data_IF_872066779798
#
_entry.id   IF_872066779798
#
_cell.length_a   1.000
_cell.length_b   1.000
_cell.length_c   1.000
_cell.angle_alpha   90.00
_cell.angle_beta   90.00
_cell.angle_gamma   90.00
#
_symmetry.space_group_name_H-M   'P 1'
#
loop_
_entity.id
_entity.type
_entity.pdbx_description
1 polymer ?
#
# COMPACT_ATOMS: atom_id res chain seq x y z
N UNK A 1 8.36 9.47 -54.34
CA UNK A 1 6.87 9.61 -54.16
C UNK A 1 6.63 8.87 -53.13
N UNK A 2 5.32 9.46 -52.45
CA UNK A 2 5.36 8.91 -51.01
C UNK A 2 4.53 7.20 -50.76
N UNK A 3 5.11 6.57 -49.71
CA UNK A 3 4.49 5.71 -49.04
C UNK A 3 3.02 6.32 -48.22
N UNK A 4 1.97 5.95 -48.86
CA UNK A 4 0.18 6.28 -47.86
C UNK A 4 0.18 5.28 -47.06
N UNK A 5 0.02 6.21 -46.04
CA UNK A 5 -0.80 5.62 -44.49
C UNK A 5 -1.25 4.36 -44.52
N UNK A 6 -1.27 3.23 -43.63
CA UNK A 6 -1.52 2.46 -43.67
C UNK A 6 -3.06 2.47 -42.44
N UNK A 7 -4.35 2.45 -43.51
CA UNK A 7 -5.55 2.76 -42.73
C UNK A 7 -5.96 1.65 -41.40
N UNK A 8 -5.91 2.63 -40.49
CA UNK A 8 -5.89 1.82 -39.03
C UNK A 8 -8.07 1.69 -39.35
N UNK A 9 -8.20 0.25 -39.75
CA UNK A 9 -9.69 0.22 -39.29
C UNK A 9 -10.21 0.84 -38.20
N UNK A 10 -11.59 0.80 -37.87
CA UNK A 10 -11.66 1.14 -36.50
C UNK A 10 -11.30 -0.29 -35.65
N UNK A 11 -10.90 0.14 -34.39
CA UNK A 11 -10.25 -0.28 -33.34
C UNK A 11 -11.52 -1.37 -33.15
N UNK A 12 -11.41 -2.94 -32.72
CA UNK A 12 -12.16 -3.70 -32.69
C UNK A 12 -12.77 -3.53 -31.16
N UNK A 13 -13.96 -3.22 -31.37
CA UNK A 13 -14.99 -3.18 -29.97
C UNK A 13 -14.33 -3.43 -28.46
N UNK A 14 -13.84 -4.44 -28.54
CA UNK A 14 -13.58 -5.47 -27.66
C UNK A 14 -12.04 -4.44 -27.07
N UNK A 15 -11.20 -4.17 -28.12
CA UNK A 15 -10.13 -3.60 -27.85
C UNK A 15 -10.37 -1.88 -27.45
N UNK A 16 -11.16 -1.60 -28.23
CA UNK A 16 -11.68 0.19 -27.66
C UNK A 16 -12.12 -0.77 -25.67
N UNK A 17 -13.18 -1.24 -25.32
CA UNK A 17 -13.41 -1.91 -23.99
C UNK A 17 -12.40 -1.96 -23.30
N UNK A 18 -11.17 -2.34 -23.60
CA UNK A 18 -9.61 -2.43 -22.95
C UNK A 18 -8.62 -1.12 -23.42
N UNK A 19 -9.09 -0.41 -23.89
CA UNK A 19 -8.27 1.14 -23.70
C UNK A 19 -9.37 1.53 -23.07
N UNK A 20 -10.57 1.87 -22.98
CA UNK A 20 -11.29 2.99 -22.56
C UNK A 20 -11.85 2.52 -20.61
N UNK A 21 -11.10 1.06 -20.31
CA UNK A 21 -11.02 0.44 -19.19
C UNK A 21 -9.57 1.05 -18.49
N UNK A 22 -8.72 0.72 -19.62
CA UNK A 22 -7.08 1.31 -19.26
C UNK A 22 -7.56 2.91 -18.67
N UNK A 23 -8.12 3.69 -19.20
CA UNK A 23 -8.43 5.43 -19.40
C UNK A 23 -8.82 5.92 -18.27
N UNK A 24 -9.74 4.56 -17.71
CA UNK A 24 -10.47 4.85 -16.73
C UNK A 24 -9.99 4.38 -15.33
N UNK A 25 -8.94 3.76 -15.57
CA UNK A 25 -7.86 2.90 -14.41
C UNK A 25 -6.65 4.10 -14.02
N UNK A 26 -6.72 5.05 -14.81
CA UNK A 26 -5.29 5.62 -14.87
C UNK A 26 -6.05 7.15 -13.84
N UNK A 27 -7.34 7.81 -13.73
CA UNK A 27 -7.46 8.27 -12.46
C UNK A 27 -7.41 7.83 -11.41
N UNK A 28 -7.36 6.53 -11.37
CA UNK A 28 -8.04 5.80 -9.86
C UNK A 28 -5.98 5.39 -9.44
N UNK A 29 -6.01 5.18 -10.39
CA UNK A 29 -4.20 5.15 -10.41
C UNK A 29 -3.31 6.30 -9.78
N UNK A 30 -3.49 7.80 -10.65
CA UNK A 30 -3.00 9.02 -10.64
C UNK A 30 -3.22 8.95 -9.05
N UNK A 31 -4.70 9.05 -8.46
CA UNK A 31 -5.26 9.17 -6.79
C UNK A 31 -4.55 8.67 -5.88
N UNK A 32 -4.61 7.26 -6.22
CA UNK A 32 -3.43 6.63 -5.27
C UNK A 32 -2.32 6.92 -4.70
N UNK A 33 -1.59 7.00 -6.29
CA UNK A 33 0.20 7.61 -5.77
C UNK A 33 0.08 9.46 -5.51
N UNK A 34 -0.86 10.05 -5.54
CA UNK A 34 -0.68 10.98 -4.93
C UNK A 34 -1.47 10.71 -3.51
N UNK A 35 -2.19 10.08 -2.52
CA UNK A 35 -2.01 9.68 -1.19
C UNK A 35 -0.71 9.67 -0.69
N UNK A 36 -0.33 8.01 -1.90
CA UNK A 36 1.38 7.78 -1.03
C UNK A 36 1.91 8.79 -1.51
N UNK A 37 2.06 10.41 -2.29
CA UNK A 37 3.18 11.19 -2.16
C UNK A 37 3.34 11.47 -0.84
N UNK A 38 2.36 11.84 -0.06
CA UNK A 38 1.84 12.26 1.37
C UNK A 38 2.28 11.85 2.73
N UNK A 39 2.26 10.68 2.14
CA UNK A 39 2.82 9.32 3.18
C UNK A 39 4.26 9.19 3.13
N UNK A 40 4.71 9.22 1.86
CA UNK A 40 6.07 8.66 1.64
C UNK A 40 6.95 9.69 2.82
N UNK A 41 7.25 10.08 3.26
CA UNK A 41 8.26 10.63 4.43
C UNK A 41 8.01 9.57 5.83
N UNK A 42 6.46 9.09 5.93
CA UNK A 42 6.37 8.17 6.73
C UNK A 42 6.89 7.25 7.12
N UNK A 43 6.35 6.56 5.60
CA UNK A 43 6.81 5.02 5.15
C UNK A 43 8.62 4.96 5.16
N UNK A 44 8.98 6.07 4.57
CA UNK A 44 10.33 6.07 4.74
C UNK A 44 11.45 5.82 6.22
N UNK A 45 10.49 6.55 6.87
CA UNK A 45 10.79 6.66 8.09
C UNK A 45 10.49 5.82 9.39
N UNK A 46 9.54 5.17 8.94
CA UNK A 46 9.12 4.12 9.87
C UNK A 46 9.54 2.86 9.94
N UNK A 47 9.53 2.69 8.09
CA UNK A 47 10.71 1.46 7.20
C UNK A 47 11.77 1.35 8.01
N UNK A 48 12.24 2.22 8.01
CA UNK A 48 14.61 2.80 8.35
C UNK A 48 13.98 2.22 9.50
N UNK A 49 13.04 2.94 10.55
CA UNK A 49 13.34 2.61 12.01
C UNK A 49 13.31 1.28 12.17
N UNK A 50 12.33 0.05 11.42
CA UNK A 50 11.82 -0.97 11.97
C UNK A 50 12.52 -1.75 11.23
N UNK A 51 13.39 -1.46 10.09
CA UNK A 51 14.36 -2.37 9.02
C UNK A 51 13.22 -3.17 7.96
N UNK A 52 12.08 -2.57 7.72
CA UNK A 52 11.14 -3.29 6.68
C UNK A 52 11.48 -2.68 5.94
N UNK A 53 11.41 -3.10 4.55
CA UNK A 53 10.82 -2.81 2.76
C UNK A 53 10.22 -1.62 2.80
N UNK A 54 10.41 -0.78 2.44
CA UNK A 54 9.35 0.33 1.97
C UNK A 54 8.64 0.19 0.90
N UNK A 55 9.23 -0.34 0.15
CA UNK A 55 8.35 -0.99 -1.37
C UNK A 55 7.65 -2.31 -0.89
N UNK A 56 7.25 -2.97 0.00
CA UNK A 56 6.82 -3.70 0.85
C UNK A 56 5.44 -2.64 0.92
N UNK A 57 5.67 -2.02 1.84
CA UNK A 57 4.58 -1.17 2.76
C UNK A 57 3.76 -0.54 2.13
N UNK A 58 4.61 0.27 1.06
CA UNK A 58 4.05 1.35 -0.12
C UNK A 58 2.88 0.06 -1.45
N UNK A 59 3.22 -1.43 -1.79
CA UNK A 59 2.57 -2.23 -2.51
C UNK A 59 1.60 -2.38 -2.04
N UNK A 60 1.67 -2.57 -0.87
CA UNK A 60 0.21 -2.87 0.33
C UNK A 60 -0.83 -1.90 0.44
N UNK A 61 -0.32 -0.92 1.09
CA UNK A 61 -0.97 0.45 0.61
C UNK A 61 -1.91 0.77 -0.62
N UNK A 62 -0.84 0.95 -2.03
CA UNK A 62 -1.43 0.73 -3.23
C UNK A 62 -2.58 -0.21 -3.39
N UNK A 63 -2.11 -1.28 -3.08
CA UNK A 63 -3.22 -2.18 -3.41
C UNK A 63 -4.64 -2.42 -2.52
N UNK A 64 -4.46 -1.59 -1.27
CA UNK A 64 -5.75 -1.80 -0.22
C UNK A 64 -6.34 -0.46 -1.03
N UNK A 65 -5.62 0.56 -1.13
CA UNK A 65 -6.73 2.23 -1.33
C UNK A 65 -6.93 1.87 -2.71
N UNK A 66 -6.30 1.22 -3.49
CA UNK A 66 -6.48 1.02 -5.41
C UNK A 66 -7.78 0.17 -5.11
N UNK A 67 -8.70 -1.02 -4.12
CA UNK A 67 -9.38 -1.40 -4.17
C UNK A 67 -10.30 -1.18 -3.00
N UNK A 68 -10.36 -0.81 -1.95
CA UNK A 68 -11.06 0.29 -0.72
C UNK A 68 -12.61 0.80 -1.42
N UNK A 69 -13.49 0.03 -0.72
CA UNK A 69 -14.69 0.39 -1.29
C UNK A 69 -15.33 2.12 -0.76
N UNK A 70 -15.91 2.85 -1.79
CA UNK A 70 -16.67 3.46 -1.32
C UNK A 70 -17.19 3.58 0.25
N UNK A 71 -16.87 4.20 0.68
CA UNK A 71 -17.79 4.45 2.37
C UNK A 71 -17.12 3.84 3.31
N UNK A 72 -15.68 2.97 2.89
CA UNK A 72 -15.11 1.91 3.80
C UNK A 72 -14.19 2.90 5.14
N UNK A 73 -14.00 4.17 4.22
CA UNK A 73 -13.25 5.05 5.28
C UNK A 73 -14.16 6.26 6.34
N UNK A 74 -15.44 6.25 6.09
CA UNK A 74 -16.52 6.85 6.90
C UNK A 74 -16.17 6.41 8.13
N UNK A 75 -16.67 7.61 9.23
CA UNK A 75 -16.88 7.32 10.61
C UNK A 75 -17.36 6.56 11.01
N UNK A 76 -19.07 6.69 10.38
CA UNK A 76 -20.01 5.86 10.77
C UNK A 76 -20.22 4.48 10.30
N UNK A 77 -19.50 3.97 9.39
CA UNK A 77 -19.06 2.70 8.83
C UNK A 77 -17.75 2.38 9.62
N UNK A 78 -16.80 2.68 10.42
CA UNK A 78 -15.97 2.19 11.64
C UNK A 78 -16.46 1.95 12.84
N UNK A 79 -17.67 3.13 12.77
CA UNK A 79 -18.34 2.49 14.60
C UNK A 79 -19.32 1.25 14.79
N UNK A 80 -20.14 1.27 13.28
CA UNK A 80 -21.32 0.69 13.11
C UNK A 80 -20.71 -1.08 12.91
N UNK A 81 -19.62 -1.11 13.28
CA UNK A 81 -19.27 -3.05 13.26
C UNK A 81 -19.06 -3.55 11.50
N UNK A 82 -19.85 -3.20 10.89
CA UNK A 82 -19.49 -3.89 9.53
C UNK A 82 -18.82 -3.98 8.84
N UNK A 83 -17.81 -3.39 9.50
CA UNK A 83 -16.41 -4.02 8.87
C UNK A 83 -15.41 -3.68 10.06
N UNK A 84 -14.48 -4.78 9.62
CA UNK A 84 -13.17 -5.39 11.10
C UNK A 84 -11.77 -4.74 10.68
N UNK A 85 -11.89 -4.14 9.55
CA UNK A 85 -10.24 -3.13 9.40
C UNK A 85 -10.62 -2.11 9.02
N UNK A 86 -9.92 -1.44 8.95
CA UNK A 86 -9.98 -0.05 8.57
C UNK A 86 -8.64 1.04 8.08
N UNK A 87 -8.89 2.09 7.52
CA UNK A 87 -7.90 2.92 6.76
C UNK A 87 -7.49 2.20 5.79
N UNK A 88 -6.22 2.51 5.40
CA UNK A 88 -5.57 2.66 4.05
C UNK A 88 -4.75 1.70 4.26
N UNK A 89 -4.39 0.91 5.12
CA UNK A 89 -3.77 -0.59 5.42
C UNK A 89 -4.49 -1.63 5.98
N UNK A 90 -6.22 -1.52 5.85
CA UNK A 90 -7.21 -2.27 6.18
C UNK A 90 -6.88 -2.97 7.46
N UNK A 91 -6.15 -2.52 8.81
CA UNK A 91 -5.99 -2.69 9.84
C UNK A 91 -7.00 -2.72 11.46
N UNK A 92 -6.81 -3.96 12.08
CA UNK A 92 -8.25 -3.92 12.79
C UNK A 92 -7.37 -3.50 14.35
N UNK A 93 -8.10 -3.51 15.07
CA UNK A 93 -8.05 -3.66 16.41
C UNK A 93 -7.12 -4.46 17.01
N UNK A 94 -6.99 -5.94 17.22
CA UNK A 94 -6.55 -6.77 16.93
C UNK A 94 -5.02 -6.75 16.67
N UNK A 95 -4.46 -5.85 15.79
CA UNK A 95 -3.41 -5.51 15.41
C UNK A 95 -2.95 -4.57 16.43
N UNK A 96 -3.58 -3.87 16.94
CA UNK A 96 -3.14 -2.84 18.13
C UNK A 96 -2.71 -3.72 19.47
N UNK A 97 -3.49 -4.54 19.50
CA UNK A 97 -3.70 -5.51 20.94
C UNK A 97 -2.27 -6.09 20.42
N UNK A 98 -2.10 -6.95 19.61
CA UNK A 98 -0.94 -7.67 19.27
C UNK A 98 0.39 -6.87 19.13
N UNK A 99 0.70 -5.13 19.47
CA UNK A 99 1.86 -4.55 18.92
C UNK A 99 1.64 -3.54 20.62
N UNK A 100 0.70 -4.07 21.56
CA UNK A 100 1.06 -3.75 22.83
C UNK A 100 0.27 -2.11 22.69
N UNK A 101 -0.61 -1.67 21.42
CA UNK A 101 -1.12 -0.16 21.59
C UNK A 101 -2.23 -0.05 22.40
N UNK A 102 -3.03 -1.53 22.76
CA UNK A 102 -4.82 -1.28 23.17
C UNK A 102 -4.45 -2.38 24.20
N UNK A 103 -4.95 -2.77 25.11
CA UNK A 103 -5.13 -3.57 25.91
C UNK A 103 -6.41 -4.89 25.59
N UNK A 104 -5.70 -5.58 25.63
CA UNK A 104 -7.24 -7.14 25.66
C UNK A 104 -8.29 -6.73 26.48
N UNK A 105 -8.49 -5.96 27.09
CA UNK A 105 -10.03 -6.12 27.90
C UNK A 105 -10.34 -4.72 28.23
N UNK A 106 -9.68 -3.88 26.93
CA UNK A 106 -9.95 -2.55 26.97
C UNK A 106 -11.31 -1.99 27.19
N UNK A 107 -11.56 -0.92 27.49
CA UNK A 107 -13.12 -0.21 27.83
C UNK A 107 -13.74 0.06 26.47
N UNK A 108 -14.62 0.30 26.45
CA UNK A 108 -15.48 0.61 25.12
C UNK A 108 -15.11 2.81 24.66
N UNK A 109 -14.83 3.23 25.92
CA UNK A 109 -14.42 4.53 25.35
C UNK A 109 -12.41 4.11 24.75
N UNK A 110 -11.72 3.81 25.11
CA UNK A 110 -10.19 3.25 24.49
C UNK A 110 -11.10 2.16 23.01
N UNK A 111 -11.60 1.65 22.69
CA UNK A 111 -11.87 0.78 21.10
C UNK A 111 -12.20 1.70 20.72
N UNK A 112 -13.16 2.98 20.77
CA UNK A 112 -13.85 3.96 20.42
C UNK A 112 -12.10 5.21 19.83
N UNK A 113 -11.71 5.21 20.49
CA UNK A 113 -10.23 5.89 20.62
C UNK A 113 -9.45 5.00 19.36
N UNK A 114 -9.16 3.98 19.75
CA UNK A 114 -8.56 3.50 19.01
C UNK A 114 -8.83 3.48 17.37
N UNK A 115 -10.41 3.04 17.27
CA UNK A 115 -10.99 3.04 16.06
C UNK A 115 -10.37 4.48 14.63
N UNK A 116 -10.64 5.42 15.90
CA UNK A 116 -10.35 6.86 15.40
C UNK A 116 -9.14 6.62 15.35
N UNK A 117 -7.61 6.48 15.77
CA UNK A 117 -6.66 6.04 15.20
C UNK A 117 -6.91 5.32 14.02
N UNK A 118 -7.37 3.97 14.05
CA UNK A 118 -7.19 3.48 12.27
C UNK A 118 -8.54 3.74 11.49
N UNK A 119 -8.78 5.24 11.60
CA UNK A 119 -8.65 6.12 10.79
C UNK A 119 -8.04 7.25 9.95
N UNK A 120 -6.74 7.28 11.12
CA UNK A 120 -5.69 8.14 10.37
C UNK A 120 -5.04 7.65 9.76
N UNK A 121 -4.39 7.94 8.23
CA UNK A 121 -3.72 7.50 7.41
C UNK A 121 -2.31 6.97 7.72
N UNK A 122 -1.75 8.06 8.48
CA UNK A 122 -0.32 8.12 8.94
C UNK A 122 -0.46 7.16 10.04
N UNK A 123 -1.00 7.23 11.48
CA UNK A 123 -1.32 5.71 11.75
C UNK A 123 -1.42 4.10 11.63
N UNK A 124 -2.09 4.37 10.37
CA UNK A 124 -2.05 3.02 9.60
C UNK A 124 -0.83 2.72 9.11
N UNK A 125 0.06 3.62 8.43
CA UNK A 125 1.44 3.75 8.15
C UNK A 125 1.98 3.03 9.43
N UNK A 126 1.97 3.50 10.47
CA UNK A 126 3.42 3.04 11.34
C UNK A 126 2.52 2.06 12.10
N UNK A 127 1.32 1.61 12.43
CA UNK A 127 0.96 0.22 12.52
C UNK A 127 1.36 -0.81 11.39
N UNK A 128 1.07 -0.62 10.36
CA UNK A 128 1.10 -1.42 8.97
C UNK A 128 2.99 -2.04 8.83
N UNK A 129 3.59 -0.95 9.33
CA UNK A 129 4.81 -1.68 9.81
C UNK A 129 5.41 -2.24 10.62
N UNK A 130 4.66 -1.56 11.68
CA UNK A 130 4.83 -2.88 13.22
C UNK A 130 3.96 -3.93 13.12
N UNK A 131 3.19 -3.99 11.96
CA UNK A 131 3.01 -5.50 11.78
C UNK A 131 3.64 -5.86 11.26
N UNK A 132 4.87 -5.73 10.17
CA UNK A 132 5.56 -6.56 9.66
C UNK A 132 6.81 -6.65 10.18
N UNK A 133 7.31 -5.65 11.28
CA UNK A 133 8.16 -5.99 12.15
C UNK A 133 7.87 -7.33 12.93
N UNK A 134 7.17 -7.22 13.68
CA UNK A 134 5.98 -8.29 14.60
C UNK A 134 6.27 -9.70 13.82
N UNK A 135 5.41 -9.31 12.72
CA UNK A 135 5.48 -11.13 12.01
C UNK A 135 6.71 -11.18 11.73
N UNK A 136 8.12 -10.84 11.22
CA UNK A 136 9.02 -10.55 10.71
C UNK A 136 10.36 -11.11 12.06
N UNK A 137 9.84 -10.84 13.03
CA UNK A 137 10.41 -11.60 14.28
C UNK A 137 9.70 -12.67 14.78
N UNK A 138 8.48 -12.78 14.55
CA UNK A 138 7.96 -14.58 14.99
C UNK A 138 8.08 -15.12 13.62
N UNK A 139 8.70 -15.19 12.97
CA UNK A 139 8.85 -16.09 11.61
C UNK A 139 10.83 -16.24 11.31
N UNK A 140 11.28 -15.46 12.46
CA UNK A 140 12.89 -15.53 12.42
C UNK A 140 13.64 -14.88 11.17
N UNK A 141 12.96 -14.12 10.11
CA UNK A 141 13.13 -13.51 9.39
C UNK A 141 14.73 -12.60 9.40
N UNK A 142 15.46 -12.45 8.80
CA UNK A 142 16.77 -11.44 8.75
C UNK A 142 15.90 -10.18 9.35
N UNK A 143 17.18 -9.51 10.23
CA UNK A 143 17.23 -8.32 10.70
C UNK A 143 17.28 -6.90 10.00
N UNK A 144 17.15 -7.13 8.96
CA UNK A 144 17.30 -6.43 7.48
C UNK A 144 16.41 -6.09 6.60
N UNK A 145 15.93 -4.80 5.86
CA UNK A 145 15.11 -4.95 4.59
C UNK A 145 15.28 -5.77 3.75
N UNK A 146 14.55 -6.70 3.57
CA UNK A 146 14.43 -7.81 2.46
C UNK A 146 14.38 -7.03 1.12
N UNK A 147 15.09 -7.97 -0.01
CA UNK A 147 14.88 -7.95 -1.27
C UNK A 147 14.17 -8.67 -2.00
N UNK A 148 13.22 -8.09 -2.76
CA UNK A 148 12.65 -9.26 -3.52
C UNK A 148 13.37 -9.41 -4.99
N UNK A 149 14.18 -8.60 -5.77
CA UNK A 149 14.59 -9.21 -6.87
C UNK A 149 15.94 -9.56 -6.69
N UNK A 150 17.15 -9.50 -5.84
CA UNK A 150 18.41 -9.98 -5.66
C UNK A 150 18.24 -11.48 -5.22
N UNK A 151 17.38 -12.06 -4.06
CA UNK A 151 17.02 -13.01 -3.45
C UNK A 151 16.31 -13.92 -3.26
N UNK A 152 15.79 -15.00 -4.12
CA UNK A 152 14.42 -15.65 -3.86
C UNK A 152 13.97 -16.03 -2.86
N UNK A 153 14.99 -16.12 -1.49
CA UNK A 153 14.68 -16.43 0.15
C UNK A 153 14.01 -15.11 0.72
N UNK A 154 14.36 -13.99 0.17
CA UNK A 154 13.73 -12.68 0.34
C UNK A 154 12.40 -12.29 -0.47
N UNK A 155 12.61 -12.79 -1.81
CA UNK A 155 11.12 -12.66 -2.43
C UNK A 155 10.15 -13.51 -1.46
N UNK A 156 10.65 -14.17 -0.82
CA UNK A 156 9.35 -15.94 -0.53
C UNK A 156 9.25 -15.27 0.84
N UNK A 157 9.83 -14.55 1.33
CA UNK A 157 9.85 -14.01 2.83
C UNK A 157 9.12 -13.03 2.99
N UNK A 158 9.08 -11.89 1.59
CA UNK A 158 7.88 -10.59 1.45
C UNK A 158 6.74 -11.31 0.80
N UNK A 159 6.68 -12.68 0.18
CA UNK A 159 5.38 -13.00 -0.16
C UNK A 159 4.59 -13.91 0.94
N UNK A 160 5.35 -14.23 1.98
CA UNK A 160 5.03 -14.84 3.69
C UNK A 160 4.72 -13.49 4.60
N UNK A 161 5.24 -12.52 4.37
CA UNK A 161 4.75 -11.23 4.55
C UNK A 161 2.96 -10.61 4.43
N UNK A 162 3.11 -10.71 3.20
CA UNK A 162 1.80 -10.19 2.66
C UNK A 162 0.73 -11.35 2.41
N UNK A 163 1.26 -12.33 2.55
CA UNK A 163 -0.36 -13.14 2.65
C UNK A 163 -0.35 -13.06 4.24
N UNK A 164 0.26 -13.27 5.18
CA UNK A 164 0.01 -13.01 6.78
C UNK A 164 -0.74 -12.13 6.84
N UNK A 165 -0.46 -10.84 5.92
CA UNK A 165 -1.56 -9.20 6.15
C UNK A 165 -2.69 -9.73 5.54
N UNK A 166 -2.74 -10.01 4.77
CA UNK A 166 -4.50 -10.19 3.79
C UNK A 166 -5.24 -11.54 3.71
N UNK A 167 -4.41 -12.71 4.46
CA UNK A 167 -5.18 -14.10 4.20
C UNK A 167 -5.50 -14.38 2.88
N UNK A 168 -5.55 -13.81 1.87
CA UNK A 168 -5.90 -14.34 0.46
C UNK A 168 -4.59 -14.97 -0.37
N UNK A 169 -4.74 -16.21 -1.00
CA UNK A 169 -4.01 -16.77 -1.48
C UNK A 169 -3.47 -16.08 -2.88
N UNK A 170 -3.80 -15.12 -3.90
CA UNK A 170 -3.72 -14.54 -4.54
C UNK A 170 -2.81 -12.81 -4.66
N UNK A 171 -3.43 -12.69 -3.25
CA UNK A 171 -2.27 -11.16 -2.18
C UNK A 171 -1.06 -11.75 -3.09
N UNK A 172 -0.34 -12.59 -2.02
CA UNK A 172 1.36 -12.12 -2.19
C UNK A 172 1.97 -11.96 -3.70
N UNK A 173 1.54 -12.65 -4.70
CA UNK A 173 1.30 -12.74 -6.02
C UNK A 173 1.55 -10.79 -6.76
N UNK A 174 -0.52 -10.67 -6.03
CA UNK A 174 -0.04 -9.03 -6.94
C UNK A 174 0.82 -8.08 -5.92
N UNK A 175 1.12 -8.47 -4.41
CA UNK A 175 2.17 -7.16 -3.81
C UNK A 175 3.55 -7.85 -4.42
N UNK A 176 4.13 -8.84 -4.60
CA UNK A 176 5.01 -9.29 -5.56
C UNK A 176 5.12 -8.33 -6.88
N UNK A 177 4.44 -8.48 -7.64
CA UNK A 177 4.33 -7.46 -9.25
C UNK A 177 4.05 -5.78 -8.95
N UNK A 178 3.45 -5.75 -7.72
CA UNK A 178 3.36 -4.28 -7.31
C UNK A 178 4.59 -3.95 -6.79
N UNK A 179 5.11 -4.78 -6.06
CA UNK A 179 6.90 -4.24 -5.48
C UNK A 179 7.84 -4.05 -7.07
N UNK A 180 7.10 -4.55 -7.98
CA UNK A 180 8.45 -3.85 -9.31
C UNK A 180 7.90 -2.98 -10.13
N UNK A 181 6.66 -2.02 -9.55
CA UNK A 181 6.39 -1.41 -10.31
C UNK A 181 7.27 0.37 -10.48
N UNK A 182 7.40 0.63 -11.21
CA UNK A 182 8.33 1.63 -11.79
C UNK A 182 8.09 2.65 -11.03
N UNK A 183 6.31 3.56 -11.32
CA UNK A 183 6.39 4.64 -10.52
C UNK A 183 6.26 4.66 -8.81
N UNK A 184 6.47 3.59 -8.18
CA UNK A 184 5.72 3.09 -6.98
C UNK A 184 7.89 3.13 -6.62
N UNK A 185 8.37 2.88 -7.49
CA UNK A 185 10.05 2.81 -7.28
C UNK A 185 10.58 4.42 -7.00
N UNK A 186 9.87 5.38 -8.55
CA UNK A 186 10.39 6.76 -8.37
C UNK A 186 9.67 7.28 -7.59
N UNK A 187 8.25 7.08 -6.81
CA UNK A 187 7.63 7.79 -5.42
C UNK A 187 8.86 7.32 -4.37
N UNK A 188 8.96 6.16 -4.41
CA UNK A 188 10.13 6.38 -2.74
C UNK A 188 11.26 6.93 -2.87
N UNK A 189 12.11 6.72 -4.02
CA UNK A 189 13.36 7.19 -4.14
C UNK A 189 14.06 7.90 -4.80
N UNK A 190 13.02 8.64 -5.81
CA UNK A 190 13.09 9.77 -6.61
C UNK A 190 13.84 10.86 -5.79
N UNK A 191 15.24 11.74 -6.03
CA UNK A 191 15.42 12.39 -5.31
C UNK A 191 14.88 13.91 -5.90
N UNK A 192 13.86 14.90 -5.44
CA UNK A 192 13.30 15.99 -6.17
C UNK A 192 14.55 17.00 -6.25
N UNK A 193 15.22 16.59 -7.29
CA UNK A 193 16.50 17.65 -8.15
C UNK A 193 15.56 19.55 -7.76
N UNK A 194 16.19 19.99 -6.81
CA UNK A 194 15.55 21.89 -6.80
C UNK A 194 15.97 22.02 -7.87
N UNK A 195 14.71 22.71 -8.38
CA UNK A 195 14.72 23.51 -9.78
C UNK A 195 16.17 24.90 -9.30
N UNK A 196 17.09 25.20 -9.93
CA UNK A 196 17.99 26.06 -9.80
C UNK A 196 17.03 27.68 -9.80
N UNK A 197 17.01 28.25 -8.76
CA UNK A 197 16.15 29.54 -8.72
C UNK A 197 16.68 30.73 -10.18
N UNK A 198 15.80 31.16 -11.09
CA UNK A 198 16.13 31.50 -12.33
C UNK A 198 17.10 32.63 -12.00
N UNK A 199 18.47 32.74 -12.47
CA UNK A 199 19.43 34.11 -12.67
C UNK A 199 18.49 35.35 -12.72
N UNK A 200 18.68 35.83 -11.77
CA UNK A 200 18.09 37.30 -12.24
C UNK A 200 19.59 38.14 -12.10
#
# INVERSE_FOLDING_TARGET
>A
MQLRFGVHGPQPRLAQLFTSGIDQLEPLRSHTLGRLVELRPLILAESQRQRINPVLVAAVLFDEMRHAKPGEDLPLAAHSGLFSTHGPAQLSLGEMVHQGLLPPNASEAEITEARNQLLDPERNVVLLVGKFARLSRALELPQRPLQASGNPRDAKALATLAYLHNGKLDYPRRILRTMQDPELHALLYATRKQVPAPLI
#
